data_IF_345075265756
#
_entry.id   IF_345075265756
#
_cell.length_a   1.000
_cell.length_b   1.000
_cell.length_c   1.000
_cell.angle_alpha   90.00
_cell.angle_beta   90.00
_cell.angle_gamma   90.00
#
_symmetry.space_group_name_H-M   'P 1'
#
loop_
_entity.id
_entity.type
_entity.pdbx_description
1 polymer ?
#
# COMPACT_ATOMS: atom_id res chain seq x y z
N UNK A 1 -20.67 -17.24 19.58
CA UNK A 1 -20.49 -16.46 18.15
C UNK A 1 -21.58 -16.17 16.95
N UNK A 2 -21.58 -15.22 17.44
CA UNK A 2 -22.65 -14.20 17.02
C UNK A 2 -22.41 -13.33 14.99
N UNK A 3 -22.97 -14.57 14.41
CA UNK A 3 -23.17 -14.26 13.23
C UNK A 3 -23.35 -12.85 12.86
N UNK A 4 -22.51 -11.82 12.71
CA UNK A 4 -23.09 -10.11 12.03
C UNK A 4 -22.97 -10.37 10.96
N UNK A 5 -24.01 -11.19 10.00
CA UNK A 5 -24.57 -11.11 8.73
C UNK A 5 -25.42 -9.55 8.74
N UNK A 6 -24.86 -8.67 7.51
CA UNK A 6 -25.76 -7.47 6.99
C UNK A 6 -24.87 -6.34 7.78
N UNK A 7 -24.44 -5.22 6.97
CA UNK A 7 -25.42 -3.73 6.55
C UNK A 7 -24.42 -3.50 5.51
N UNK A 8 -25.02 -3.42 4.14
CA UNK A 8 -24.40 -2.70 2.88
C UNK A 8 -25.02 -1.14 3.54
N UNK A 9 -25.13 -0.30 4.09
CA UNK A 9 -25.69 1.05 4.55
C UNK A 9 -24.30 1.75 4.98
N UNK A 10 -24.12 2.48 3.90
CA UNK A 10 -22.88 3.78 4.09
C UNK A 10 -23.22 4.32 5.68
N UNK A 11 -22.43 3.92 6.89
CA UNK A 11 -22.43 4.05 8.20
C UNK A 11 -21.89 5.35 8.34
N UNK A 12 -21.83 6.48 8.82
CA UNK A 12 -21.15 8.18 8.89
C UNK A 12 -20.53 7.23 10.45
N UNK A 13 -19.22 7.39 10.61
CA UNK A 13 -18.56 6.85 11.61
C UNK A 13 -19.21 7.82 12.68
N UNK A 14 -19.32 7.15 13.92
CA UNK A 14 -19.55 7.43 15.40
C UNK A 14 -18.13 7.83 15.37
N UNK A 15 -18.10 9.24 16.54
CA UNK A 15 -16.57 9.52 17.13
C UNK A 15 -15.89 8.94 17.67
N UNK A 16 -16.15 7.96 18.42
CA UNK A 16 -15.43 6.98 18.64
C UNK A 16 -14.64 5.96 17.34
N UNK A 17 -15.68 5.50 16.40
CA UNK A 17 -14.72 5.00 15.24
C UNK A 17 -14.10 5.62 14.31
N UNK A 18 -14.14 7.49 14.22
CA UNK A 18 -13.39 7.81 13.45
C UNK A 18 -11.96 8.15 14.47
N UNK A 19 -12.26 8.30 15.93
CA UNK A 19 -10.97 8.24 16.84
C UNK A 19 -10.12 6.57 16.57
N UNK A 20 -10.97 5.79 16.40
CA UNK A 20 -9.96 4.66 16.20
C UNK A 20 -9.44 4.28 14.87
N UNK A 21 -10.06 4.52 13.86
CA UNK A 21 -9.41 4.59 12.33
C UNK A 21 -8.09 5.86 12.31
N UNK A 22 -8.96 7.11 12.95
CA UNK A 22 -6.91 7.66 12.41
C UNK A 22 -6.10 7.16 13.80
N UNK A 23 -6.48 6.67 14.91
CA UNK A 23 -5.48 6.39 15.65
C UNK A 23 -4.85 4.87 14.89
N UNK A 24 -5.58 3.91 14.44
CA UNK A 24 -5.22 2.98 13.52
C UNK A 24 -4.15 2.99 12.70
N UNK A 25 -4.58 4.01 11.89
CA UNK A 25 -3.40 4.84 10.59
C UNK A 25 -2.52 4.83 11.05
N UNK A 26 -2.14 5.94 12.39
CA UNK A 26 -1.12 6.33 12.82
C UNK A 26 -0.09 5.65 13.05
N UNK A 27 -0.70 4.70 13.71
CA UNK A 27 0.35 3.56 14.36
C UNK A 27 0.97 2.68 13.22
N UNK A 28 -0.03 2.33 12.03
CA UNK A 28 0.24 1.61 10.94
C UNK A 28 1.33 2.47 9.83
N UNK A 29 0.94 3.49 9.84
CA UNK A 29 2.07 4.57 9.39
C UNK A 29 3.78 4.73 10.34
N UNK A 30 3.32 4.64 11.21
CA UNK A 30 5.22 4.42 12.10
C UNK A 30 5.68 3.15 11.61
N UNK A 31 4.55 2.24 11.83
CA UNK A 31 4.99 0.80 11.24
C UNK A 31 5.78 0.34 10.30
N UNK A 32 5.41 1.13 9.00
CA UNK A 32 4.95 1.21 7.61
C UNK A 32 6.52 2.04 7.23
N UNK A 33 7.36 2.77 8.12
CA UNK A 33 8.56 3.47 7.69
C UNK A 33 9.71 2.98 7.59
N UNK A 34 9.84 1.62 8.48
CA UNK A 34 10.91 0.70 8.74
C UNK A 34 10.62 0.01 7.04
N UNK A 35 9.64 -0.59 7.38
CA UNK A 35 9.55 -1.53 6.17
C UNK A 35 9.37 -1.09 4.77
N UNK A 36 9.20 0.00 4.51
CA UNK A 36 9.65 0.37 3.18
C UNK A 36 10.55 0.63 2.65
N UNK A 37 11.62 1.31 3.85
CA UNK A 37 12.79 1.74 3.90
C UNK A 37 13.70 0.19 4.08
N UNK A 38 13.15 -1.20 4.47
CA UNK A 38 13.75 -2.26 4.30
C UNK A 38 13.41 -2.60 2.87
N UNK A 39 12.55 -2.54 2.67
CA UNK A 39 11.94 -3.58 1.00
C UNK A 39 12.78 -2.72 0.13
N UNK A 40 12.47 -1.37 0.08
CA UNK A 40 13.36 -0.64 -1.45
C UNK A 40 14.90 -0.88 -1.23
N UNK A 41 15.93 -1.31 0.37
CA UNK A 41 16.70 -1.65 0.01
C UNK A 41 17.01 -2.89 -0.21
N UNK A 42 15.98 -4.15 -0.54
CA UNK A 42 15.87 -5.26 -1.06
C UNK A 42 16.03 -4.81 -2.34
N UNK A 43 15.03 -4.30 -2.90
CA UNK A 43 15.09 -3.63 -4.43
C UNK A 43 16.24 -3.19 -4.54
N UNK A 44 17.18 -2.64 -4.34
CA UNK A 44 18.40 -2.33 -4.92
C UNK A 44 18.16 -0.86 -5.40
N UNK A 45 17.12 -0.51 -4.31
CA UNK A 45 16.21 1.07 -4.81
C UNK A 45 16.87 2.00 -3.76
N UNK A 46 16.69 3.91 -3.88
CA UNK A 46 16.98 4.84 -2.84
C UNK A 46 15.67 4.22 -2.01
N UNK A 47 15.75 4.65 -0.74
CA UNK A 47 14.62 4.30 0.42
C UNK A 47 13.16 5.04 0.19
N UNK A 48 13.71 6.15 -0.56
CA UNK A 48 12.55 7.32 -1.13
C UNK A 48 11.62 6.75 -1.40
N UNK A 49 12.30 5.88 -2.49
CA UNK A 49 11.35 5.21 -3.64
C UNK A 49 10.42 4.50 -2.92
N UNK A 50 9.97 3.57 -2.14
CA UNK A 50 9.79 2.78 -1.54
C UNK A 50 8.60 3.71 -0.62
N UNK A 51 9.44 4.62 0.32
CA UNK A 51 8.22 5.73 1.03
C UNK A 51 7.15 6.50 0.17
N UNK A 52 7.56 6.85 -1.24
CA UNK A 52 6.92 7.40 -1.94
C UNK A 52 5.74 6.49 -2.59
N UNK A 53 6.32 5.23 -2.75
CA UNK A 53 5.20 4.06 -3.29
C UNK A 53 3.98 4.20 -2.08
N UNK A 54 4.62 4.02 -1.14
CA UNK A 54 3.86 3.81 -0.07
C UNK A 54 3.14 4.28 0.66
N UNK A 55 3.15 6.02 0.17
CA UNK A 55 2.39 7.09 0.63
C UNK A 55 1.52 7.29 -0.73
N UNK A 56 1.54 7.01 -1.88
CA UNK A 56 0.56 7.21 -2.94
C UNK A 56 -0.38 6.36 -3.12
N UNK A 57 -0.05 4.96 -2.67
CA UNK A 57 -0.58 3.28 -2.85
C UNK A 57 -1.67 3.91 -1.94
N UNK A 58 -1.24 4.22 -0.59
CA UNK A 58 -2.42 4.34 0.52
C UNK A 58 -3.34 5.36 0.30
N UNK A 59 -2.82 6.72 -0.45
CA UNK A 59 -3.83 7.48 -0.57
C UNK A 59 -4.54 7.16 -1.33
N UNK A 60 -3.85 6.37 -2.85
CA UNK A 60 -5.26 5.74 -3.97
C UNK A 60 -5.89 5.13 -3.78
N UNK A 61 -5.58 4.14 -2.49
CA UNK A 61 -6.44 3.02 -1.92
C UNK A 61 -7.45 3.45 -0.82
N UNK A 62 -7.28 4.41 -0.24
CA UNK A 62 -7.91 5.40 0.36
C UNK A 62 -9.84 5.91 -0.22
N UNK A 63 -9.42 6.18 -1.77
CA UNK A 63 -10.52 6.61 -2.13
C UNK A 63 -11.00 5.41 -3.54
N UNK A 64 -10.04 5.04 -3.69
CA UNK A 64 -10.15 3.56 -4.62
C UNK A 64 -10.64 2.31 -3.98
N UNK A 65 -10.11 1.96 -2.88
CA UNK A 65 -9.93 0.94 -2.39
C UNK A 65 -11.37 -0.03 -2.24
N UNK A 66 -11.59 -1.21 -2.63
CA UNK A 66 -13.18 -1.77 -2.73
C UNK A 66 -13.23 -2.49 -0.92
N UNK A 67 -12.08 -2.14 -0.83
CA UNK A 67 -12.23 -2.82 1.29
C UNK A 67 -11.67 -1.96 2.20
N UNK A 68 -12.20 -1.64 2.96
CA UNK A 68 -12.09 -0.95 4.14
C UNK A 68 -11.14 -1.19 5.17
N UNK A 69 -10.33 -0.68 5.59
CA UNK A 69 -9.65 -0.49 7.04
C UNK A 69 -8.32 -1.99 6.17
N UNK A 70 -7.90 -1.87 4.93
CA UNK A 70 -6.73 -2.38 4.03
C UNK A 70 -5.63 -1.20 3.83
N UNK A 71 -4.76 -2.08 4.37
CA UNK A 71 -3.37 -0.91 3.83
C UNK A 71 -3.28 -1.39 2.42
N UNK A 72 -2.48 -0.63 1.69
CA UNK A 72 -1.73 -0.94 -0.05
C UNK A 72 -0.32 -0.19 0.69
N UNK A 73 0.83 -0.65 0.55
CA UNK A 73 2.41 0.45 0.61
C UNK A 73 3.16 -1.32 0.01
N UNK A 74 4.31 -0.36 0.18
CA UNK A 74 5.72 -1.30 -0.20
C UNK A 74 5.34 -2.72 0.98
N UNK A 75 5.42 -3.34 -0.16
CA UNK A 75 5.75 -5.03 0.80
C UNK A 75 6.99 -5.65 -0.07
N UNK A 76 7.47 -6.46 1.13
CA UNK A 76 8.23 -7.51 0.56
C UNK A 76 8.07 -8.44 -0.59
N UNK A 77 7.00 -9.51 -0.32
CA UNK A 77 6.40 -9.88 -2.26
C UNK A 77 6.83 -9.05 -3.47
N UNK A 78 6.13 -7.98 -3.40
CA UNK A 78 7.26 -6.91 -4.55
C UNK A 78 8.25 -6.70 -4.96
N UNK A 79 8.65 -6.14 -4.12
CA UNK A 79 10.29 -5.75 -3.53
C UNK A 79 11.27 -7.02 -4.13
N UNK A 80 10.79 -8.22 -3.76
CA UNK A 80 11.74 -9.35 -4.59
C UNK A 80 11.61 -9.79 -5.90
N UNK A 81 10.10 -9.40 -6.17
CA UNK A 81 9.82 -9.67 -7.93
C UNK A 81 10.91 -8.42 -8.61
N UNK A 82 10.66 -7.37 -7.96
CA UNK A 82 11.16 -6.52 -8.71
C UNK A 82 12.86 -6.01 -8.83
N UNK A 83 12.88 -7.04 -7.68
CA UNK A 83 14.88 -6.42 -7.55
C UNK A 83 15.59 -6.96 -8.27
N UNK A 84 15.54 -8.08 -9.29
CA UNK A 84 16.09 -8.32 -9.99
C UNK A 84 16.03 -7.29 -11.36
N UNK A 85 14.80 -6.69 -11.92
CA UNK A 85 14.91 -5.87 -12.57
C UNK A 85 15.13 -4.03 -12.44
N UNK A 86 15.40 -3.95 -11.44
CA UNK A 86 15.91 -2.87 -10.72
C UNK A 86 17.34 -2.73 -11.03
N UNK A 87 17.80 -3.56 -10.52
CA UNK A 87 19.45 -4.08 -10.44
C UNK A 87 19.78 -3.76 -11.90
N UNK A 88 19.31 -4.48 -12.80
CA UNK A 88 19.86 -4.80 -14.57
C UNK A 88 19.41 -4.00 -15.03
N UNK A 89 17.93 -3.44 -14.82
CA UNK A 89 17.52 -2.30 -16.16
C UNK A 89 17.69 -0.87 -15.23
N UNK A 90 17.38 -0.59 -13.82
CA UNK A 90 17.57 0.50 -13.17
C UNK A 90 16.58 0.85 -12.96
N UNK A 91 16.20 2.36 -12.45
CA UNK A 91 14.51 2.50 -11.66
C UNK A 91 13.72 2.75 -12.60
N UNK A 92 14.39 3.25 -13.81
CA UNK A 92 13.24 3.91 -14.62
C UNK A 92 12.72 2.74 -15.49
N UNK A 93 13.41 1.47 -15.39
CA UNK A 93 12.24 0.24 -15.97
C UNK A 93 11.39 -0.18 -14.88
N UNK A 94 11.55 0.11 -13.57
CA UNK A 94 10.74 -0.01 -12.37
C UNK A 94 10.16 0.59 -11.96
N UNK A 95 9.58 1.93 -12.57
CA UNK A 95 8.82 2.65 -12.77
C UNK A 95 7.92 2.43 -13.94
N UNK A 96 8.54 2.12 -15.71
CA UNK A 96 7.99 1.61 -16.06
C UNK A 96 6.84 0.37 -15.97
N UNK A 97 7.39 -0.58 -15.49
CA UNK A 97 7.18 -2.23 -15.16
C UNK A 97 5.87 -1.60 -13.73
N UNK A 98 5.89 -0.95 -13.35
CA UNK A 98 4.91 -0.46 -12.41
C UNK A 98 3.35 0.09 -12.60
N UNK A 99 3.89 0.98 -13.72
CA UNK A 99 2.72 1.86 -14.81
C UNK A 99 1.60 0.92 -15.25
N UNK A 100 2.62 -0.17 -15.94
CA UNK A 100 2.31 -1.32 -16.92
C UNK A 100 1.53 -2.49 -16.02
N UNK A 101 2.02 -2.88 -14.46
CA UNK A 101 1.64 -3.59 -13.61
C UNK A 101 -0.11 -3.07 -13.40
N UNK A 102 -0.01 -1.76 -12.95
CA UNK A 102 -0.86 -0.98 -12.68
C UNK A 102 -2.10 -1.22 -14.04
N UNK A 103 -1.71 -0.75 -15.14
CA UNK A 103 -2.52 -0.75 -16.57
C UNK A 103 -3.17 -2.37 -16.48
N UNK A 104 -2.51 -3.01 -16.21
CA UNK A 104 -2.94 -4.85 -16.11
C UNK A 104 -3.80 -5.20 -15.32
N UNK A 105 -3.54 -4.36 -13.96
CA UNK A 105 -4.76 -4.54 -12.81
C UNK A 105 -5.95 -4.04 -13.04
N UNK A 106 -6.01 -2.67 -13.77
CA UNK A 106 -7.36 -2.37 -13.95
C UNK A 106 -7.58 -2.84 -15.42
N UNK A 107 -6.89 -3.43 -15.78
CA UNK A 107 -7.80 -4.39 -17.15
C UNK A 107 -8.18 -5.64 -16.76
N UNK A 108 -7.67 -6.47 -15.80
CA UNK A 108 -8.14 -7.59 -15.31
C UNK A 108 -9.73 -7.93 -13.82
#
# INVERSE_FOLDING_TARGET
MKTRRGSLKPRVPSAAQFRTEVMAGLVVALALIPEAIAFSLIAGVDPRVGLYASFVMAVSIAFLGGRPAMISAATGAMALVVAPLSIEYGVDYLIAATILAGLIQVGL
#
